data_IF_255319404893
#
_entry.id   IF_255319404893
#
_cell.length_a   1.000
_cell.length_b   1.000
_cell.length_c   1.000
_cell.angle_alpha   90.00
_cell.angle_beta   90.00
_cell.angle_gamma   90.00
#
_symmetry.space_group_name_H-M   'P 1'
#
loop_
_entity.id
_entity.type
_entity.pdbx_description
1 polymer ?
#
# COMPACT_ATOMS: atom_id res chain seq x y z
N UNK A 1 8.27 -7.95 -5.55
CA UNK A 1 8.56 -6.93 -4.50
C UNK A 1 9.46 -8.28 -3.58
N UNK A 2 10.53 -7.73 -3.00
CA UNK A 2 10.94 -8.47 -1.68
C UNK A 2 10.71 -7.90 -0.58
N UNK A 3 10.56 -9.12 0.54
CA UNK A 3 10.13 -8.44 1.51
C UNK A 3 12.02 -8.53 2.67
N UNK A 4 12.37 -7.59 3.62
CA UNK A 4 13.34 -7.29 3.36
C UNK A 4 13.21 -7.49 5.36
N UNK A 5 14.25 -8.39 6.00
CA UNK A 5 13.89 -9.20 7.58
C UNK A 5 14.66 -8.28 8.15
N UNK A 6 14.08 -7.59 9.52
CA UNK A 6 14.16 -6.70 10.13
C UNK A 6 15.63 -6.87 10.83
N UNK A 7 15.92 -7.94 11.04
CA UNK A 7 17.36 -8.62 11.95
C UNK A 7 18.59 -9.35 10.73
N UNK A 8 17.59 -9.02 9.72
CA UNK A 8 19.04 -9.14 8.22
C UNK A 8 18.37 -8.65 7.18
N UNK A 9 18.76 -7.48 7.55
CA UNK A 9 19.10 -6.58 6.26
C UNK A 9 19.43 -6.78 5.24
N UNK A 10 20.70 -7.30 5.58
CA UNK A 10 21.62 -7.64 4.23
C UNK A 10 21.58 -8.81 3.72
N UNK A 11 20.67 -9.87 3.82
CA UNK A 11 20.51 -10.94 3.72
C UNK A 11 20.51 -11.03 2.09
N UNK A 12 20.93 -11.78 1.03
CA UNK A 12 21.11 -11.76 -0.22
C UNK A 12 20.11 -12.16 -0.41
N UNK A 13 19.51 -13.46 0.21
CA UNK A 13 18.20 -14.20 -0.36
C UNK A 13 17.45 -12.85 0.38
N UNK A 14 16.23 -12.55 -0.45
CA UNK A 14 14.98 -12.15 0.08
C UNK A 14 13.48 -13.21 -0.36
N UNK A 15 12.70 -12.91 1.00
CA UNK A 15 11.23 -13.20 0.20
C UNK A 15 10.68 -12.78 -0.64
N UNK A 16 10.30 -13.61 -1.59
CA UNK A 16 9.21 -12.90 -2.32
C UNK A 16 7.86 -12.34 -1.95
N UNK A 17 7.65 -11.18 -2.07
CA UNK A 17 6.32 -10.86 -1.51
C UNK A 17 5.23 -10.87 -2.52
N UNK A 18 4.40 -11.88 -1.75
CA UNK A 18 2.81 -12.00 -3.20
C UNK A 18 2.20 -10.81 -3.47
N UNK A 19 2.15 -11.17 -4.98
CA UNK A 19 1.57 -9.46 -5.67
C UNK A 19 0.12 -9.44 -5.18
N UNK A 20 -0.66 -10.72 -4.18
CA UNK A 20 -1.52 -11.13 -4.35
C UNK A 20 -2.10 -10.10 -2.63
N UNK A 21 -0.71 -9.33 -2.04
CA UNK A 21 -1.02 -8.70 -0.69
C UNK A 21 -0.96 -7.28 -1.50
N UNK A 22 -0.92 -6.80 -2.42
CA UNK A 22 -1.05 -5.60 -2.93
C UNK A 22 -3.01 -5.50 -3.46
N UNK A 23 -2.76 -6.56 -4.69
CA UNK A 23 -3.82 -7.22 -4.96
C UNK A 23 -4.86 -7.08 -4.19
N UNK A 24 -5.52 -7.24 -2.98
CA UNK A 24 -6.34 -6.86 -1.93
C UNK A 24 -6.59 -6.03 -1.13
N UNK A 25 -5.88 -4.99 -1.93
CA UNK A 25 -5.87 -3.39 -1.40
C UNK A 25 -4.56 -3.19 -0.19
N UNK A 26 -3.59 -4.00 -0.07
CA UNK A 26 -2.23 -3.52 0.30
C UNK A 26 -1.58 -2.58 -0.11
N UNK A 27 -1.64 -1.05 0.43
CA UNK A 27 -0.98 0.57 -0.53
C UNK A 27 0.76 0.01 0.42
N UNK A 28 1.60 0.52 -0.30
CA UNK A 28 2.69 1.16 -0.03
C UNK A 28 2.86 2.45 0.14
N UNK A 29 3.52 2.62 1.39
CA UNK A 29 3.69 4.13 2.33
C UNK A 29 5.75 4.23 1.76
N UNK A 30 5.90 4.89 1.56
CA UNK A 30 7.46 5.58 1.86
C UNK A 30 7.90 5.74 3.42
N UNK A 31 9.21 6.12 3.32
CA UNK A 31 9.91 6.50 5.39
C UNK A 31 8.83 7.40 5.56
N UNK A 32 8.10 8.20 4.75
CA UNK A 32 7.31 9.52 5.48
C UNK A 32 6.15 9.07 5.81
N UNK A 33 5.57 8.16 5.36
CA UNK A 33 3.92 7.47 5.85
C UNK A 33 3.46 7.91 4.69
N UNK A 34 3.83 8.18 2.81
CA UNK A 34 2.94 8.87 1.86
C UNK A 34 3.02 7.57 0.87
N UNK A 35 1.78 7.90 0.26
CA UNK A 35 2.05 6.76 -1.08
C UNK A 35 2.38 7.44 -2.07
N UNK A 36 3.16 6.54 -2.80
CA UNK A 36 4.00 7.01 -3.76
C UNK A 36 4.19 6.23 -4.93
N UNK A 37 3.34 5.36 -5.44
CA UNK A 37 2.63 4.41 -6.39
C UNK A 37 1.60 3.77 -6.58
N UNK A 38 1.25 3.84 -7.94
CA UNK A 38 0.27 2.53 -7.99
C UNK A 38 0.59 1.33 -7.71
N UNK A 39 0.08 0.42 -6.81
CA UNK A 39 0.22 -0.94 -6.06
C UNK A 39 -0.33 -2.13 -6.97
N UNK A 40 -1.23 -1.74 -8.12
CA UNK A 40 -1.42 -2.73 -8.91
C UNK A 40 -0.59 -2.68 -10.54
N UNK A 41 0.39 -1.60 -10.11
CA UNK A 41 1.09 -1.46 -11.56
C UNK A 41 2.63 -2.52 -11.65
N UNK A 42 2.63 -2.74 -13.08
CA UNK A 42 3.60 -3.51 -13.61
C UNK A 42 5.06 -3.31 -12.70
N UNK A 43 5.94 -4.40 -12.80
CA UNK A 43 6.59 -4.82 -11.43
C UNK A 43 7.86 -3.92 -11.84
N UNK A 44 8.33 -2.96 -12.99
CA UNK A 44 9.15 -2.29 -13.82
C UNK A 44 8.55 -0.57 -13.01
N UNK A 45 7.36 -0.61 -13.21
CA UNK A 45 6.94 0.86 -12.52
C UNK A 45 7.03 0.52 -11.09
N UNK A 46 6.52 -0.11 -10.37
CA UNK A 46 6.75 0.02 -8.78
C UNK A 46 8.27 -0.16 -8.48
N UNK A 47 8.98 -0.70 -8.91
CA UNK A 47 10.30 -0.53 -8.77
C UNK A 47 11.13 0.57 -9.09
N UNK A 48 10.60 1.30 -10.48
CA UNK A 48 11.09 2.44 -10.77
C UNK A 48 10.68 3.65 -9.88
N UNK A 49 9.61 3.75 -9.44
CA UNK A 49 8.98 4.32 -8.20
C UNK A 49 9.76 4.74 -6.52
N UNK A 50 10.07 3.27 -6.79
CA UNK A 50 10.75 2.86 -5.12
C UNK A 50 11.91 3.89 -5.41
N UNK A 51 12.80 3.57 -6.62
CA UNK A 51 14.03 4.51 -6.64
C UNK A 51 14.34 6.14 -6.89
N UNK A 52 12.53 6.52 -7.13
CA UNK A 52 12.36 7.83 -7.29
C UNK A 52 11.74 8.33 -5.71
N UNK A 53 11.67 7.03 -4.91
CA UNK A 53 10.88 7.37 -3.16
C UNK A 53 12.14 6.94 -2.04
N UNK A 54 11.71 7.22 -0.90
CA UNK A 54 12.79 7.54 0.23
C UNK A 54 12.48 6.46 0.69
N UNK A 55 13.14 5.26 1.32
CA UNK A 55 12.81 3.84 1.74
C UNK A 55 13.87 4.29 3.57
N UNK A 56 13.21 3.56 4.29
CA UNK A 56 12.36 2.31 4.56
C UNK A 56 10.68 2.11 3.18
N UNK A 57 10.62 1.59 3.12
CA UNK A 57 9.26 1.58 2.32
C UNK A 57 8.31 -0.15 3.00
N UNK A 58 6.74 0.38 3.21
CA UNK A 58 6.50 -0.16 3.90
C UNK A 58 5.05 -0.69 3.15
N UNK A 59 4.66 -2.05 3.30
CA UNK A 59 3.24 -2.69 2.75
C UNK A 59 2.50 -2.77 3.73
N UNK A 60 1.58 -2.05 3.47
CA UNK A 60 0.39 -2.05 4.81
C UNK A 60 -0.85 -2.23 4.40
N UNK A 61 -2.21 -3.40 5.11
CA UNK A 61 -2.96 -3.59 5.00
C UNK A 61 -3.31 -3.58 6.35
N UNK A 62 -5.28 -3.12 5.72
CA UNK A 62 -6.08 -2.83 7.02
C UNK A 62 -6.51 -4.48 7.08
N UNK A 63 -7.67 -4.53 8.25
CA UNK A 63 -8.13 -5.45 8.49
C UNK A 63 -8.65 -6.39 7.63
N UNK A 64 -9.50 -5.71 6.44
CA UNK A 64 -10.08 -6.38 5.95
C UNK A 64 -9.56 -6.81 4.68
N UNK A 65 -7.89 -6.22 4.21
CA UNK A 65 -7.54 -7.35 3.12
C UNK A 65 -6.38 -7.94 4.11
N UNK A 66 -6.26 -8.30 5.62
CA UNK A 66 -5.66 -9.14 6.09
C UNK A 66 -6.25 -10.61 6.11
N UNK A 67 -7.53 -10.23 6.41
CA UNK A 67 -8.87 -11.52 6.90
C UNK A 67 -9.05 -12.15 5.46
N UNK A 68 -8.54 -11.19 4.50
CA UNK A 68 -8.79 -12.06 2.63
C UNK A 68 -7.83 -12.98 2.87
N UNK A 69 -6.87 -12.47 2.98
CA UNK A 69 -5.57 -13.02 2.68
C UNK A 69 -4.74 -13.69 4.13
N UNK A 70 -5.62 -13.72 5.10
CA UNK A 70 -5.14 -14.63 6.10
C UNK A 70 -3.57 -15.52 6.32
N UNK A 71 -3.71 -16.54 5.57
CA UNK A 71 -3.05 -17.40 5.28
C UNK A 71 -1.29 -17.21 5.19
N UNK A 72 -1.39 -15.84 3.86
CA UNK A 72 -0.43 -15.23 3.90
C UNK A 72 0.37 -14.24 4.99
N UNK A 73 -0.51 -13.79 5.38
CA UNK A 73 -0.42 -13.31 6.51
C UNK A 73 0.32 -13.60 7.75
N UNK A 74 -0.53 -15.00 8.25
CA UNK A 74 0.36 -15.83 9.07
C UNK A 74 1.83 -16.30 8.39
N UNK A 75 1.51 -16.96 7.65
CA UNK A 75 2.98 -17.31 6.96
C UNK A 75 4.38 -16.00 6.87
N UNK A 76 4.00 -14.90 6.89
CA UNK A 76 4.90 -13.32 6.97
C UNK A 76 4.91 -13.43 8.71
N UNK A 77 3.92 -13.52 9.49
CA UNK A 77 3.91 -13.12 10.82
C UNK A 77 5.17 -14.23 11.48
N UNK A 78 4.95 -15.60 11.45
CA UNK A 78 5.40 -16.88 11.78
C UNK A 78 6.80 -16.31 11.14
N UNK A 79 7.60 -16.04 10.12
CA UNK A 79 8.69 -15.51 9.88
C UNK A 79 9.43 -14.57 9.95
N UNK A 80 8.25 -13.56 11.19
CA UNK A 80 9.39 -11.91 11.18
C UNK A 80 9.36 -11.18 10.16
N UNK A 81 8.14 -11.30 9.27
CA UNK A 81 8.53 -10.74 8.16
C UNK A 81 7.20 -9.37 7.92
N UNK A 82 6.34 -10.23 9.04
CA UNK A 82 5.34 -8.93 8.81
C UNK A 82 5.12 -8.73 10.52
N UNK A 83 4.50 -7.20 10.54
CA UNK A 83 4.14 -7.11 11.81
C UNK A 83 2.70 -6.53 11.93
N UNK A 84 1.94 -7.00 13.06
CA UNK A 84 0.70 -6.34 13.35
C UNK A 84 0.68 -5.38 14.22
N UNK A 85 -0.54 -4.31 14.07
CA UNK A 85 -0.30 -3.68 14.71
C UNK A 85 -1.88 -3.19 15.51
N UNK A 86 -2.81 -2.53 16.43
CA UNK A 86 -3.90 -2.55 16.85
C UNK A 86 -4.50 -1.11 16.55
N UNK A 87 -3.29 -0.50 15.88
CA UNK A 87 -4.22 0.97 15.38
C UNK A 87 -3.12 1.38 13.89
N UNK A 88 -3.26 2.07 13.41
CA UNK A 88 -2.29 3.09 11.96
C UNK A 88 -2.14 4.18 12.95
N UNK A 89 -2.02 4.43 14.55
CA UNK A 89 -1.46 5.36 15.03
C UNK A 89 0.15 4.66 15.47
N UNK A 90 -0.34 2.98 16.27
CA UNK A 90 0.70 2.36 16.29
C UNK A 90 1.67 1.91 15.43
N UNK A 91 1.27 1.96 14.21
CA UNK A 91 2.01 2.28 12.77
C UNK A 91 3.06 2.82 12.78
N UNK A 92 2.12 4.23 12.89
CA UNK A 92 3.01 5.95 12.54
C UNK A 92 3.79 5.84 13.61
N UNK A 93 3.72 5.12 14.38
CA UNK A 93 4.93 5.54 15.64
C UNK A 93 6.35 4.61 15.61
N UNK A 94 5.91 3.24 15.11
CA UNK A 94 6.79 2.67 14.38
C UNK A 94 7.45 2.48 13.16
N UNK A 95 6.70 3.45 12.61
CA UNK A 95 7.30 4.46 11.12
C UNK A 95 8.18 6.03 11.60
N UNK A 96 7.96 5.98 13.03
CA UNK A 96 9.23 7.35 13.72
C UNK A 96 8.42 8.56 12.27
N UNK A 97 6.98 8.89 12.33
CA UNK A 97 6.29 9.53 11.60
C UNK A 97 5.24 10.09 12.00
N UNK A 98 4.71 11.34 11.97
CA UNK A 98 3.50 11.75 12.47
C UNK A 98 2.00 11.23 12.49
N UNK A 99 1.25 10.63 13.31
CA UNK A 99 0.36 9.78 12.94
C UNK A 99 -0.93 10.34 11.60
N UNK A 100 -1.06 12.14 12.06
CA UNK A 100 -1.57 12.70 11.04
C UNK A 100 -1.22 12.59 9.55
N UNK A 101 -0.09 12.01 9.09
CA UNK A 101 0.50 11.93 7.70
C UNK A 101 0.18 10.63 7.31
N UNK A 102 -0.41 9.98 8.33
CA UNK A 102 -0.72 8.05 7.90
C UNK A 102 -2.05 8.60 7.91
N UNK A 103 -2.85 9.66 9.08
CA UNK A 103 -4.29 9.62 8.79
C UNK A 103 -4.75 10.48 7.37
N UNK A 104 -3.72 11.36 6.86
CA UNK A 104 -4.21 11.99 5.89
C UNK A 104 -4.21 10.99 4.38
N UNK A 105 -2.87 10.17 4.16
CA UNK A 105 -2.47 9.56 3.38
C UNK A 105 -3.52 8.39 3.42
N UNK A 106 -4.34 8.02 4.38
CA UNK A 106 -6.14 6.98 4.17
C UNK A 106 -7.03 7.38 3.68
N UNK A 107 -7.19 8.93 4.47
CA UNK A 107 -7.97 9.51 3.99
C UNK A 107 -8.00 10.12 2.13
N UNK A 108 -7.05 11.10 2.15
CA UNK A 108 -6.71 11.32 0.48
C UNK A 108 -7.00 10.12 -0.40
N UNK A 109 -6.34 8.21 -0.15
CA UNK A 109 -6.86 7.14 -0.72
C UNK A 109 -8.24 6.65 -0.92
N UNK A 110 -9.20 7.17 0.44
CA UNK A 110 -10.58 6.68 0.68
C UNK A 110 -11.45 7.80 -0.49
N UNK A 111 -10.95 8.74 -0.59
CA UNK A 111 -11.34 9.78 -1.18
C UNK A 111 -11.47 9.86 -2.52
N UNK A 112 -10.24 9.21 -2.70
CA UNK A 112 -9.57 8.97 -5.09
C UNK A 112 -10.43 7.82 -4.89
N UNK A 113 -10.99 6.75 -4.08
CA UNK A 113 -11.26 5.80 -3.64
C UNK A 113 -12.86 6.16 -4.38
N UNK A 114 -13.79 6.68 -3.48
CA UNK A 114 -14.87 6.98 -3.76
C UNK A 114 -15.01 7.59 -5.25
N UNK A 115 -14.46 8.94 -5.48
CA UNK A 115 -14.46 9.27 -6.78
C UNK A 115 -14.23 8.16 -7.29
N UNK A 116 -13.55 7.48 -7.36
CA UNK A 116 -13.11 6.70 -8.87
C UNK A 116 -14.31 5.51 -9.21
N UNK A 117 -15.37 5.07 -7.81
CA UNK A 117 -16.57 4.56 -7.41
C UNK A 117 -17.19 5.58 -8.59
N UNK A 118 -17.25 6.91 -8.09
CA UNK A 118 -18.79 7.45 -8.51
C UNK A 118 -18.27 8.00 -9.74
N UNK A 119 -17.07 8.04 -10.31
CA UNK A 119 -16.74 8.66 -11.63
C UNK A 119 -17.95 7.79 -12.79
N UNK A 120 -18.01 8.07 -13.83
CA UNK A 120 -18.94 7.70 -15.07
C UNK A 120 -17.35 6.82 -16.28
N UNK A 121 -17.59 5.91 -16.82
CA UNK A 121 -16.70 4.98 -17.60
C UNK A 121 -15.54 6.04 -18.38
N UNK A 122 -16.17 7.19 -18.96
CA UNK A 122 -15.24 7.75 -19.65
C UNK A 122 -14.64 9.14 -18.95
N UNK A 123 -15.31 9.17 -17.75
CA UNK A 123 -14.85 10.83 -17.34
C UNK A 123 -13.97 10.24 -15.95
N UNK A 124 -13.57 9.63 -15.69
CA UNK A 124 -12.57 9.30 -14.47
C UNK A 124 -11.21 10.04 -13.64
N UNK A 125 -11.08 11.63 -13.75
CA UNK A 125 -10.48 12.06 -13.34
C UNK A 125 -9.10 12.96 -14.73
N UNK A 126 -8.44 13.28 -13.86
CA UNK A 126 -7.70 14.09 -15.10
C UNK A 126 -5.93 13.03 -15.35
N UNK A 127 -5.81 12.32 -14.59
CA UNK A 127 -4.89 11.46 -14.79
C UNK A 127 -4.55 9.87 -15.46
N UNK A 128 -3.78 10.02 -16.12
CA UNK A 128 -3.69 8.85 -17.20
C UNK A 128 -4.09 7.45 -16.10
N UNK A 129 -4.69 6.91 -16.54
CA UNK A 129 -4.86 5.16 -15.82
C UNK A 129 -4.12 4.09 -16.38
N UNK A 130 -3.68 2.99 -15.86
CA UNK A 130 -3.09 1.96 -15.96
C UNK A 130 -4.27 0.59 -15.98
N UNK A 131 -4.38 0.15 -16.89
CA UNK A 131 -3.74 -0.40 -18.60
C UNK A 131 -4.27 0.67 -19.54
N UNK A 132 -5.62 1.26 -19.16
CA UNK A 132 -6.16 2.31 -19.87
C UNK A 132 -7.01 3.22 -19.36
N UNK A 133 -7.40 4.45 -20.14
CA UNK A 133 -8.54 5.25 -19.17
C UNK A 133 -7.94 6.28 -18.53
N UNK A 134 -8.89 6.73 -17.75
CA UNK A 134 -8.60 8.03 -16.81
C UNK A 134 -8.69 7.32 -15.35
N UNK A 135 -7.58 8.19 -14.39
CA UNK A 135 -7.96 8.30 -13.23
C UNK A 135 -7.79 9.83 -12.23
N UNK A 136 -8.63 9.38 -11.06
CA UNK A 136 -8.82 10.46 -10.04
C UNK A 136 -7.20 10.40 -9.49
N UNK A 137 -6.69 9.40 -9.47
CA UNK A 137 -5.52 9.20 -8.77
C UNK A 137 -4.08 9.57 -9.87
N UNK A 138 -3.04 10.47 -8.84
CA UNK A 138 -2.16 10.57 -9.57
C UNK A 138 -1.17 9.69 -9.60
N UNK A 139 -1.20 8.31 -9.27
CA UNK A 139 -0.64 7.37 -9.83
C UNK A 139 -1.13 6.28 -10.83
N UNK A 140 -2.28 6.90 -11.31
CA UNK A 140 -3.20 6.31 -12.47
C UNK A 140 -4.01 5.06 -11.95
N UNK A 141 -4.22 4.65 -10.86
CA UNK A 141 -4.80 3.66 -9.51
C UNK A 141 -6.39 3.70 -10.47
N UNK A 142 -6.92 2.49 -10.95
CA UNK A 142 -8.61 2.37 -10.65
C UNK A 142 -8.79 1.75 -9.93
N UNK A 143 -8.45 0.42 -9.59
CA UNK A 143 -9.20 -0.50 -8.68
C UNK A 143 -8.64 -0.14 -7.56
N UNK A 144 -9.47 -0.12 -6.45
CA UNK A 144 -9.14 0.26 -4.95
C UNK A 144 -10.44 -1.23 -4.50
N UNK A 145 -9.77 -2.13 -3.31
CA UNK A 145 -10.15 -3.26 -2.61
C UNK A 145 -10.17 -2.41 -1.27
N UNK A 146 -11.08 -3.85 -0.77
CA UNK A 146 -10.70 -3.29 0.66
C UNK A 146 -11.08 -1.98 1.54
N UNK A 147 -11.64 -1.24 1.06
CA UNK A 147 -11.78 0.34 2.02
C UNK A 147 -12.69 0.44 2.81
N UNK A 148 -13.08 1.14 4.01
CA UNK A 148 -11.96 2.74 4.13
C UNK A 148 -10.61 1.75 4.69
N UNK A 149 -9.74 2.78 4.05
CA UNK A 149 -8.58 2.66 5.49
C UNK A 149 -8.66 3.68 6.72
N UNK A 150 -8.79 2.75 7.65
CA UNK A 150 -9.03 3.82 9.20
C UNK A 150 -8.02 3.34 9.75
N UNK A 151 -7.62 4.65 10.88
CA UNK A 151 -6.86 4.38 11.81
C UNK A 151 -7.26 3.57 13.37
N UNK A 152 -8.61 3.35 13.07
CA UNK A 152 -8.64 2.56 14.31
C UNK A 152 -9.15 1.05 13.78
N UNK A 153 -8.50 0.79 13.11
CA UNK A 153 -8.27 -0.86 12.61
C UNK A 153 -6.69 -1.21 12.41
#
# INVERSE_FOLDING_TARGET
TGLVHPEEPDAKIKFLAAEALRGVGGILLDKNGKRFANELGRRDYVTGRMWKSEGPFRLVLNGKSSKEITWHCKHYMGRGLMKHYKSGEELAKDMGVDPKVVAATFAEYNDIAAKMENAPPEGAGEYDAYPTGKSHDKWGKKFFHNLPLEMND
#
